data_IF_008260421999
#
_entry.id   IF_008260421999
#
_cell.length_a   1.000
_cell.length_b   1.000
_cell.length_c   1.000
_cell.angle_alpha   90.00
_cell.angle_beta   90.00
_cell.angle_gamma   90.00
#
_symmetry.space_group_name_H-M   'P 1'
#
loop_
_entity.id
_entity.type
_entity.pdbx_description
1 polymer ?
#
# COMPACT_ATOMS: atom_id res chain seq x y z
N UNK A 1 4.61 -20.88 13.01
CA UNK A 1 4.68 -20.03 13.40
C UNK A 1 5.08 -18.70 12.45
N UNK A 2 4.34 -17.60 13.05
CA UNK A 2 4.76 -16.50 12.02
C UNK A 2 5.99 -16.10 11.95
N UNK A 3 6.54 -16.06 10.69
CA UNK A 3 7.56 -15.67 9.77
C UNK A 3 8.02 -14.09 10.67
N UNK A 4 8.96 -13.78 11.53
CA UNK A 4 9.25 -12.78 12.15
C UNK A 4 10.02 -11.43 11.28
N UNK A 5 9.53 -10.83 10.82
CA UNK A 5 9.77 -9.81 9.91
C UNK A 5 10.87 -9.18 10.49
N UNK A 6 12.06 -8.61 10.32
CA UNK A 6 13.28 -8.09 10.73
C UNK A 6 12.90 -6.27 10.27
N UNK A 7 13.56 -5.67 10.58
CA UNK A 7 13.19 -3.97 10.65
C UNK A 7 13.52 -3.51 9.21
N UNK A 8 13.78 -4.39 8.09
CA UNK A 8 14.11 -3.87 6.77
C UNK A 8 13.09 -4.59 6.11
N UNK A 9 12.51 -5.63 6.39
CA UNK A 9 11.11 -6.36 5.86
C UNK A 9 10.02 -5.47 6.12
N UNK A 10 10.08 -5.06 7.72
CA UNK A 10 9.15 -4.23 8.20
C UNK A 10 8.90 -2.53 6.97
N UNK A 11 10.19 -2.34 7.17
CA UNK A 11 10.00 -1.02 6.57
C UNK A 11 10.00 -1.34 4.81
N UNK A 12 9.89 -1.77 3.65
CA UNK A 12 9.87 -2.27 2.90
C UNK A 12 8.44 -2.19 3.03
N UNK A 13 7.45 -3.14 3.51
CA UNK A 13 5.95 -3.36 3.62
C UNK A 13 5.07 -1.87 4.19
N UNK A 14 5.96 -1.12 4.76
CA UNK A 14 6.05 -0.03 5.26
C UNK A 14 5.61 1.03 4.49
N UNK A 15 6.76 0.95 3.32
CA UNK A 15 6.85 1.45 2.04
C UNK A 15 5.49 1.55 1.01
N UNK A 16 5.63 0.03 0.72
CA UNK A 16 4.47 -0.33 -0.61
C UNK A 16 3.30 0.07 -0.26
N UNK A 17 2.63 -0.24 1.64
CA UNK A 17 1.17 0.07 1.88
C UNK A 17 1.06 1.25 1.82
N UNK A 18 2.30 2.34 2.50
CA UNK A 18 1.78 3.57 2.21
C UNK A 18 1.58 4.03 1.09
N UNK A 19 2.25 4.15 0.00
CA UNK A 19 2.31 4.35 -1.73
C UNK A 19 1.00 4.31 -2.05
N UNK A 20 0.43 2.69 -1.58
CA UNK A 20 -0.67 1.66 -2.05
C UNK A 20 -2.25 2.63 -1.76
N UNK A 21 -2.08 3.30 -0.01
CA UNK A 21 -2.73 3.93 0.25
C UNK A 21 -3.40 4.95 -0.52
N UNK A 22 -2.14 5.99 -0.67
CA UNK A 22 -2.09 7.27 -1.29
C UNK A 22 -2.50 6.60 -2.67
N UNK A 23 -1.97 5.74 -3.47
CA UNK A 23 -2.72 5.20 -5.12
C UNK A 23 -3.88 5.51 -5.01
N UNK A 24 -4.60 4.24 -4.02
CA UNK A 24 -6.07 4.22 -3.38
C UNK A 24 -6.85 5.38 -2.98
N UNK A 25 -6.24 6.42 -2.47
CA UNK A 25 -7.04 7.47 -1.97
C UNK A 25 -6.94 8.25 -3.04
N UNK A 26 -6.42 8.73 -4.30
CA UNK A 26 -6.59 9.05 -5.12
C UNK A 26 -7.57 8.71 -6.47
N UNK A 27 -7.55 7.68 -6.18
CA UNK A 27 -8.58 6.51 -6.86
C UNK A 27 -9.86 6.65 -6.72
N UNK A 28 -10.48 6.76 -5.57
CA UNK A 28 -11.53 6.42 -4.83
C UNK A 28 -12.11 7.80 -5.03
N UNK A 29 -11.46 9.01 -4.52
CA UNK A 29 -11.78 10.52 -5.39
C UNK A 29 -12.24 10.74 -6.89
N UNK A 30 -11.26 10.23 -7.77
CA UNK A 30 -11.78 10.76 -8.95
C UNK A 30 -12.11 10.05 -9.76
N UNK A 31 -12.54 8.56 -9.17
CA UNK A 31 -13.67 7.87 -9.86
C UNK A 31 -15.16 7.69 -9.03
N UNK A 32 -14.89 8.70 -7.82
CA UNK A 32 -16.31 8.36 -7.03
C UNK A 32 -16.61 7.01 -6.43
N UNK A 33 -15.36 6.14 -5.71
CA UNK A 33 -15.90 4.55 -5.64
C UNK A 33 -15.60 4.66 -4.19
N UNK A 34 -16.68 3.98 -3.62
CA UNK A 34 -16.90 3.48 -2.36
C UNK A 34 -15.60 2.81 -1.88
N UNK A 35 -15.61 1.54 -2.82
CA UNK A 35 -14.79 0.16 -2.37
C UNK A 35 -13.85 0.30 -2.01
N UNK A 36 -13.04 1.28 -3.25
CA UNK A 36 -11.42 1.89 -2.86
C UNK A 36 -11.09 2.98 -2.06
N UNK A 37 -11.99 3.31 -1.38
CA UNK A 37 -12.03 4.34 -0.17
C UNK A 37 -11.99 3.25 0.66
N UNK A 38 -12.71 2.54 1.15
CA UNK A 38 -13.00 1.63 2.31
C UNK A 38 -11.60 0.50 2.05
N UNK A 39 -10.92 0.14 0.78
CA UNK A 39 -9.95 -0.36 0.94
C UNK A 39 -8.67 0.36 1.24
N UNK A 40 -9.13 1.70 1.00
CA UNK A 40 -7.53 2.47 1.38
C UNK A 40 -7.72 2.36 3.22
N UNK A 41 -8.61 2.71 3.69
CA UNK A 41 -9.38 2.57 4.93
C UNK A 41 -8.46 0.60 5.68
N UNK A 42 -8.46 0.09 4.97
CA UNK A 42 -7.65 -1.51 5.51
C UNK A 42 -6.36 -1.24 5.20
N UNK A 43 -5.58 -1.32 4.19
CA UNK A 43 -4.77 -0.23 3.70
C UNK A 43 -3.93 0.21 5.18
N UNK A 44 -4.36 1.58 5.77
CA UNK A 44 -3.88 1.88 6.81
C UNK A 44 -4.21 1.09 7.55
N UNK A 45 -4.96 0.53 8.10
CA UNK A 45 -5.16 -0.70 9.42
C UNK A 45 -3.70 -1.73 9.84
N UNK A 46 -3.60 -1.87 8.00
CA UNK A 46 -2.11 -2.57 8.24
C UNK A 46 -0.99 -1.97 8.61
N UNK A 47 -0.67 -0.90 8.03
CA UNK A 47 -0.11 0.42 8.27
C UNK A 47 0.32 0.34 9.73
N UNK A 48 -0.80 1.19 10.15
CA UNK A 48 -0.67 0.51 12.09
C UNK A 48 -0.15 -0.11 12.67
N UNK A 49 -0.46 -1.49 11.89
CA UNK A 49 -0.04 -2.81 12.69
C UNK A 49 1.26 -2.97 12.26
N UNK A 50 1.98 -2.78 11.07
CA UNK A 50 3.54 -2.67 10.95
C UNK A 50 4.31 -1.91 11.43
N UNK A 51 3.73 -0.38 11.63
CA UNK A 51 4.30 0.44 12.38
C UNK A 51 4.43 0.34 13.89
N UNK A 52 2.92 -0.19 15.08
CA UNK A 52 3.68 -1.10 16.01
C UNK A 52 4.84 -2.34 15.96
N UNK A 53 4.70 -2.85 14.82
CA UNK A 53 6.13 -4.18 14.86
C UNK A 53 7.09 -3.43 14.75
N UNK A 54 6.91 -2.52 13.70
CA UNK A 54 8.26 -1.70 13.93
C UNK A 54 9.10 -1.33 14.99
N UNK A 55 8.18 -0.73 15.60
CA UNK A 55 8.58 0.01 17.83
C UNK A 55 8.96 -1.02 17.91
N UNK A 56 8.49 -2.37 18.03
CA UNK A 56 8.41 -3.49 19.31
C UNK A 56 9.93 -4.07 18.62
N UNK A 57 10.28 -4.34 17.15
CA UNK A 57 11.61 -5.13 16.88
C UNK A 57 12.59 -4.27 16.95
N UNK A 58 12.60 -2.86 17.03
CA UNK A 58 13.40 -1.34 16.83
C UNK A 58 14.04 -1.56 18.18
N UNK A 59 12.71 -1.31 19.27
CA UNK A 59 13.16 -2.04 20.76
C UNK A 59 14.00 -3.06 20.99
N UNK A 60 13.91 -4.11 20.79
CA UNK A 60 14.32 -5.48 21.05
C UNK A 60 16.05 -5.35 20.44
N UNK A 61 16.05 -5.12 18.98
CA UNK A 61 17.43 -4.70 18.39
C UNK A 61 17.95 -3.58 19.46
N UNK A 62 17.64 -2.32 19.86
CA UNK A 62 18.48 -1.50 20.74
C UNK A 62 18.71 -1.94 22.25
N UNK A 63 18.00 -3.25 22.29
CA UNK A 63 18.57 -3.80 23.51
C UNK A 63 19.55 -4.78 23.73
N UNK A 64 19.54 -5.71 22.34
CA UNK A 64 20.36 -6.78 21.62
C UNK A 64 21.45 -5.84 21.55
N UNK A 65 21.65 -4.61 21.24
CA UNK A 65 22.91 -4.10 21.24
C UNK A 65 24.33 -4.13 21.29
N UNK A 66 25.20 -4.26 20.87
CA UNK A 66 26.20 -4.46 21.37
C UNK A 66 27.47 -2.84 21.38
N UNK A 67 26.84 -1.79 20.51
CA UNK A 67 27.32 -0.81 20.27
C UNK A 67 26.39 0.33 20.67
N UNK A 68 26.20 0.52 21.50
CA UNK A 68 24.76 1.30 21.80
C UNK A 68 24.70 2.99 21.39
N UNK A 69 26.00 3.19 21.45
CA UNK A 69 26.53 5.23 21.13
C UNK A 69 25.87 4.89 19.36
N UNK A 70 26.57 3.92 18.33
CA UNK A 70 26.72 3.67 17.20
C UNK A 70 25.32 3.49 16.52
N UNK A 71 24.63 2.19 17.32
CA UNK A 71 23.45 1.50 16.74
C UNK A 71 22.34 2.36 16.85
N UNK A 72 21.93 2.89 18.23
CA UNK A 72 20.33 3.65 18.79
C UNK A 72 20.51 4.98 17.60
N UNK A 73 21.23 5.73 17.36
CA UNK A 73 21.26 6.71 16.77
C UNK A 73 20.16 6.38 15.55
N UNK A 74 21.39 4.93 14.78
CA UNK A 74 20.36 4.59 13.24
C UNK A 74 18.95 3.71 13.88
N UNK A 75 18.93 3.25 14.52
CA UNK A 75 17.60 2.66 15.11
C UNK A 75 16.69 4.51 15.38
N UNK A 76 17.28 4.74 15.89
CA UNK A 76 15.94 6.18 16.02
C UNK A 76 15.40 7.05 14.71
N UNK A 77 16.47 6.94 13.47
CA UNK A 77 16.22 6.89 12.29
C UNK A 77 15.36 6.23 11.50
N UNK A 78 15.42 4.90 12.26
CA UNK A 78 14.54 3.97 11.17
C UNK A 78 12.90 4.15 11.78
N UNK A 79 12.77 4.76 12.91
CA UNK A 79 11.31 4.65 13.82
C UNK A 79 10.78 6.04 13.00
N UNK A 80 11.80 7.15 12.71
CA UNK A 80 11.33 8.38 12.20
C UNK A 80 11.10 8.11 10.72
N UNK A 81 11.46 7.64 9.78
CA UNK A 81 11.34 7.26 8.96
C UNK A 81 9.27 6.44 9.00
N UNK A 82 9.23 5.54 9.81
CA UNK A 82 7.95 4.76 10.45
C UNK A 82 6.85 5.68 10.69
N UNK A 83 7.14 6.63 11.22
CA UNK A 83 6.46 8.23 11.86
C UNK A 83 6.11 8.92 10.41
N UNK A 84 7.06 9.15 9.66
CA UNK A 84 6.61 10.25 8.14
C UNK A 84 5.79 8.95 7.39
N UNK A 85 6.03 8.04 7.50
CA UNK A 85 4.84 6.56 6.33
C UNK A 85 3.58 6.98 7.17
N UNK A 86 3.56 6.63 8.24
CA UNK A 86 2.28 6.72 9.08
C UNK A 86 1.44 8.10 8.90
N UNK A 87 2.32 9.09 8.99
CA UNK A 87 1.65 10.87 9.15
C UNK A 87 1.46 10.99 7.66
N UNK A 88 1.81 10.50 6.21
CA UNK A 88 1.35 10.24 5.00
C UNK A 88 0.18 9.55 4.63
N UNK A 89 0.67 8.39 5.62
CA UNK A 89 -0.79 7.56 5.38
C UNK A 89 -2.14 8.25 6.33
N UNK A 90 -2.11 9.10 7.25
CA UNK A 90 -3.21 9.65 8.39
C UNK A 90 -3.79 10.78 7.20
N UNK A 91 -2.84 11.45 6.19
CA UNK A 91 -3.15 12.78 5.47
C UNK A 91 -3.91 11.76 4.65
N UNK A 92 -4.27 10.76 4.01
CA UNK A 92 -4.97 10.23 3.23
C UNK A 92 -6.57 10.23 4.39
N UNK A 93 -6.94 10.51 5.38
CA UNK A 93 -8.65 10.26 5.56
C UNK A 93 -8.94 11.74 5.25
N UNK A 94 -8.67 12.74 4.68
CA UNK A 94 -9.58 13.78 4.23
C UNK A 94 -10.14 13.38 2.62
N UNK A 95 -8.83 12.73 2.13
CA UNK A 95 -9.54 12.72 0.63
C UNK A 95 -10.73 11.27 0.73
N UNK A 96 -10.24 9.94 1.21
CA UNK A 96 -11.50 8.97 1.11
C UNK A 96 -12.34 9.84 1.62
N UNK A 97 -12.83 10.18 2.59
CA UNK A 97 -13.72 10.82 3.38
C UNK A 97 -14.82 11.57 2.46
N UNK A 98 -14.28 12.43 1.17
CA UNK A 98 -14.87 13.02 0.16
C UNK A 98 -15.81 12.01 -0.51
N UNK A 99 -15.14 10.56 -1.22
CA UNK A 99 -15.63 9.64 -1.13
C UNK A 99 -16.70 9.03 -0.51
N UNK A 100 -16.53 8.86 0.77
CA UNK A 100 -17.07 7.74 1.46
C UNK A 100 -18.55 8.47 1.88
N UNK A 101 -18.23 9.83 1.74
CA UNK A 101 -19.44 11.23 1.95
C UNK A 101 -20.59 10.98 0.84
N UNK A 102 -19.86 10.49 -0.61
CA UNK A 102 -20.48 10.41 -1.99
C UNK A 102 -20.72 12.59 -2.24
N UNK A 103 -19.88 13.21 -1.60
CA UNK A 103 -19.98 14.36 -2.14
C UNK A 103 -19.14 14.73 -3.52
N UNK A 104 -18.46 13.76 -3.99
CA UNK A 104 -17.79 14.32 -5.33
C UNK A 104 -16.61 15.34 -4.61
N UNK A 105 -15.79 15.29 -6.45
CA UNK A 105 -15.16 17.15 -6.10
C UNK A 105 -15.56 17.42 -7.47
N UNK A 106 -15.35 18.74 -7.55
CA UNK A 106 -15.28 19.48 -8.52
C UNK A 106 -14.70 19.40 -9.95
N UNK A 107 -15.67 19.42 -11.24
CA UNK A 107 -14.55 18.54 -12.74
C UNK A 107 -13.10 19.31 -12.65
N UNK A 108 -12.88 20.50 -12.02
CA UNK A 108 -11.55 20.79 -12.34
C UNK A 108 -10.25 20.10 -11.68
N UNK A 109 -10.52 19.17 -10.28
CA UNK A 109 -9.90 18.19 -9.75
C UNK A 109 -9.51 17.45 -10.94
N UNK A 110 -10.87 16.96 -11.42
CA UNK A 110 -10.16 15.77 -12.40
C UNK A 110 -9.48 16.59 -13.32
N UNK A 111 -9.82 16.96 -13.91
CA UNK A 111 -8.81 17.54 -15.35
C UNK A 111 -7.34 18.36 -15.06
N UNK A 112 -7.48 18.63 -13.42
CA UNK A 112 -5.65 18.90 -12.90
C UNK A 112 -5.27 17.45 -12.53
N UNK A 113 -5.88 16.62 -12.52
CA UNK A 113 -5.04 15.07 -12.21
C UNK A 113 -4.78 14.43 -13.19
N UNK A 114 -5.84 14.39 -14.49
CA UNK A 114 -5.45 13.84 -15.92
C UNK A 114 -4.30 14.81 -16.50
N UNK A 115 -3.95 16.30 -16.12
CA UNK A 115 -2.52 16.65 -17.24
C UNK A 115 -1.45 16.31 -16.41
N UNK A 116 -1.38 15.11 -14.86
CA UNK A 116 0.11 15.22 -13.98
C UNK A 116 -0.01 13.75 -14.75
N UNK A 117 1.19 13.11 -14.57
CA UNK A 117 1.94 11.76 -14.62
C UNK A 117 1.41 10.62 -13.90
N UNK A 118 -0.07 10.93 -13.57
CA UNK A 118 -0.73 10.70 -12.63
C UNK A 118 -1.56 9.96 -13.40
N UNK A 119 -1.58 8.46 -13.89
CA UNK A 119 -2.98 8.20 -14.93
C UNK A 119 -3.51 6.55 -13.83
N UNK A 120 -4.87 7.17 -13.61
CA UNK A 120 -5.36 5.44 -12.63
C UNK A 120 -6.52 5.43 -13.93
N UNK A 121 -6.45 3.72 -14.75
CA UNK A 121 -7.54 3.19 -15.50
C UNK A 121 -8.22 2.11 -15.23
N UNK A 122 -9.31 1.97 -15.00
CA UNK A 122 -10.28 0.42 -14.44
C UNK A 122 -9.84 -0.11 -15.70
N UNK A 123 -10.16 -1.77 -16.21
CA UNK A 123 -10.13 -2.37 -17.56
C UNK A 123 -10.49 -3.77 -16.60
N UNK A 124 -11.53 -4.16 -17.58
CA UNK A 124 -12.23 -5.61 -17.21
C UNK A 124 -11.15 -6.75 -18.48
N UNK A 125 -11.37 -7.71 -17.73
CA UNK A 125 -10.57 -8.86 -18.33
C UNK A 125 -11.81 -9.33 -19.06
N UNK A 126 -11.98 -9.60 -20.17
CA UNK A 126 -12.61 -10.17 -21.22
C UNK A 126 -11.91 -12.02 -21.77
N UNK A 127 -12.74 -12.50 -22.12
CA UNK A 127 -12.53 -13.81 -22.12
C UNK A 127 -12.08 -14.49 -22.88
N UNK A 128 -11.48 -13.45 -23.67
CA UNK A 128 -9.50 -13.27 -24.65
C UNK A 128 -9.11 -12.76 -24.31
N UNK A 129 -8.39 -12.22 -23.31
CA UNK A 129 -7.50 -11.29 -23.13
C UNK A 129 -6.47 -12.02 -22.59
N UNK A 130 -5.38 -12.03 -22.64
CA UNK A 130 -4.01 -12.58 -22.62
C UNK A 130 -3.56 -12.95 -21.08
N UNK A 131 -4.62 -12.22 -20.09
CA UNK A 131 -4.40 -12.30 -18.84
C UNK A 131 -5.59 -13.08 -17.97
N UNK A 132 -6.82 -13.60 -18.96
CA UNK A 132 -7.74 -14.76 -18.45
C UNK A 132 -7.14 -15.65 -18.16
N UNK A 133 -7.42 -16.32 -16.83
CA UNK A 133 -7.22 -17.32 -16.53
C UNK A 133 -5.89 -17.55 -15.35
N UNK A 134 -5.31 -16.33 -16.21
CA UNK A 134 -3.55 -16.20 -15.51
C UNK A 134 -3.92 -15.53 -13.76
N UNK A 135 -2.80 -16.38 -12.72
CA UNK A 135 -2.14 -15.58 -11.90
C UNK A 135 -1.48 -14.20 -12.11
N UNK A 136 -1.52 -13.13 -11.12
CA UNK A 136 -0.91 -12.17 -11.33
C UNK A 136 0.95 -12.07 -11.26
N UNK A 137 0.88 -12.85 -10.95
CA UNK A 137 2.60 -13.54 -10.49
C UNK A 137 3.22 -13.88 -11.97
N UNK A 138 2.10 -14.17 -12.91
CA UNK A 138 2.47 -14.95 -13.84
C UNK A 138 2.57 -13.84 -14.82
N UNK A 139 1.95 -12.62 -14.76
CA UNK A 139 1.60 -11.52 -15.47
C UNK A 139 2.61 -10.31 -15.71
N UNK A 140 3.41 -10.00 -16.50
CA UNK A 140 4.29 -8.98 -16.41
C UNK A 140 4.01 -7.83 -16.67
N UNK A 141 3.04 -6.94 -15.59
CA UNK A 141 2.41 -5.81 -15.93
C UNK A 141 3.66 -4.41 -15.56
N UNK A 142 4.58 -4.73 -16.83
CA UNK A 142 5.22 -3.30 -17.02
C UNK A 142 4.30 -2.95 -16.99
N UNK A 143 4.29 -1.24 -16.81
CA UNK A 143 3.59 -0.34 -17.50
C UNK A 143 3.84 0.11 -18.88
N UNK A 144 2.94 -0.59 -19.88
CA UNK A 144 2.96 -0.48 -21.57
C UNK A 144 2.23 0.56 -21.55
N UNK A 145 3.22 1.61 -22.65
CA UNK A 145 2.32 2.74 -23.12
C UNK A 145 1.25 1.90 -24.17
N UNK A 146 0.14 1.94 -23.66
CA UNK A 146 -1.04 0.98 -23.82
C UNK A 146 -1.67 0.33 -23.12
N UNK A 147 -3.15 0.47 -23.05
CA UNK A 147 -4.47 0.15 -22.58
C UNK A 147 -4.37 -1.16 -21.35
N UNK A 148 -3.42 -1.29 -20.63
CA UNK A 148 -3.26 -1.75 -19.68
C UNK A 148 -3.19 -1.42 -17.95
N UNK A 149 -3.79 -1.39 -17.17
CA UNK A 149 -3.34 -0.83 -16.08
C UNK A 149 -4.32 -1.71 -14.70
N UNK A 150 -3.34 -2.41 -14.01
CA UNK A 150 -3.71 -3.54 -12.96
C UNK A 150 -3.74 -2.71 -11.69
N UNK A 151 -4.74 -3.02 -11.36
CA UNK A 151 -5.68 -2.61 -10.14
C UNK A 151 -5.62 -3.77 -9.53
N UNK A 152 -4.37 -4.03 -8.18
CA UNK A 152 -4.19 -4.92 -6.96
C UNK A 152 -5.11 -5.74 -7.10
N UNK A 153 -5.41 -7.58 -6.78
CA UNK A 153 -6.39 -8.30 -6.13
C UNK A 153 -6.60 -7.87 -4.75
N UNK A 154 -7.65 -7.53 -4.11
CA UNK A 154 -7.28 -7.17 -2.88
C UNK A 154 -8.05 -8.17 -1.78
N UNK A 155 -7.61 -9.19 -2.09
CA UNK A 155 -7.98 -10.17 -0.96
C UNK A 155 -6.62 -11.60 -0.87
N UNK A 156 -5.41 -11.85 -1.72
CA UNK A 156 -4.47 -12.28 -1.44
C UNK A 156 -3.30 -12.37 -0.94
N UNK A 157 -3.33 -10.62 -0.63
CA UNK A 157 -1.89 -10.23 0.13
C UNK A 157 -2.03 -10.26 1.94
N UNK A 158 -3.51 -10.24 2.33
CA UNK A 158 -3.34 -10.32 3.74
C UNK A 158 -3.37 -11.45 4.30
N UNK A 159 -3.28 -12.60 3.55
CA UNK A 159 -2.88 -14.12 3.80
C UNK A 159 -1.76 -14.17 3.18
N UNK A 160 -0.41 -13.99 3.88
CA UNK A 160 0.84 -14.81 3.73
C UNK A 160 0.77 -15.84 4.14
N UNK A 161 -0.16 -16.98 3.17
CA UNK A 161 0.29 -18.26 3.11
C UNK A 161 1.31 -18.91 2.02
N UNK A 162 2.39 -19.00 1.92
CA UNK A 162 3.07 -20.22 1.54
C UNK A 162 2.87 -21.41 1.58
N UNK A 163 2.77 -21.42 0.09
CA UNK A 163 2.21 -23.37 0.02
C UNK A 163 2.21 -24.32 1.08
N UNK A 164 1.06 -24.96 1.13
CA UNK A 164 1.14 -26.66 1.44
C UNK A 164 0.90 -27.38 0.29
N UNK A 165 1.80 -28.07 -0.48
CA UNK A 165 1.56 -28.47 -1.37
C UNK A 165 1.18 -30.14 -0.82
N UNK A 166 -0.10 -30.57 -0.98
CA UNK A 166 0.25 -32.51 -1.33
C UNK A 166 -0.97 -32.46 -1.93
N UNK A 167 -0.54 -33.87 -3.25
CA UNK A 167 -0.89 -34.20 -4.10
C UNK A 167 -2.40 -34.31 -5.40
#
# INVERSE_FOLDING_TARGET
MAKTKNLKEILILLRKYSQLSVDLGYAAVLEDNLELAQEAFRVKAEIRELDYQLRKEALMVARLSRSAKEDIPQIANILQIGVAIKEISDGIDDLIEIAIRNVGVHPIIKIAYSRKDIRIARHEVGPESKMDGKKLDEIDILIVEGNDAAIRKMQEYVKGTKKETKK
#
